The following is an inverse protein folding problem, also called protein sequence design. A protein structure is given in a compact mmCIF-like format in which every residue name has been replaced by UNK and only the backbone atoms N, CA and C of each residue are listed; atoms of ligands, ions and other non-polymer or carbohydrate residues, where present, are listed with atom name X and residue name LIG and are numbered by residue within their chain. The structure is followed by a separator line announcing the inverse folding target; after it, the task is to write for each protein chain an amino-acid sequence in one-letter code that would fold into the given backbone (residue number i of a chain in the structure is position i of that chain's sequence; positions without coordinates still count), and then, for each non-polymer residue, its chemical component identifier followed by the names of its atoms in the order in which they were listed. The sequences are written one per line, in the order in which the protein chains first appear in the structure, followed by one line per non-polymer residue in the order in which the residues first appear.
data_IF_223271884039
#
_entry.id   IF_223271884039
#
_cell.length_a   1.000
_cell.length_b   1.000
_cell.length_c   1.000
_cell.angle_alpha   90.00
_cell.angle_beta   90.00
_cell.angle_gamma   90.00
#
_symmetry.space_group_name_H-M   'P 1'
#
loop_
_entity.id
_entity.type
_entity.pdbx_description
1 polymer ?
#
# COMPACT_ATOMS: atom_id res chain seq x y z
N UNK A 1 -21.53 37.31 4.32
CA UNK A 1 -21.22 36.14 4.98
C UNK A 1 -20.85 35.04 6.04
N UNK A 2 -22.08 34.93 6.72
CA UNK A 2 -21.89 34.66 8.13
C UNK A 2 -20.83 33.13 8.01
N UNK A 3 -19.85 33.78 8.66
CA UNK A 3 -19.01 32.55 9.09
C UNK A 3 -19.47 31.29 10.79
N UNK A 4 -20.05 30.88 10.39
CA UNK A 4 -20.30 29.77 11.47
C UNK A 4 -18.99 29.36 12.07
N UNK A 5 -18.83 29.96 12.87
CA UNK A 5 -18.08 29.28 13.88
C UNK A 5 -18.51 28.06 14.58
N UNK A 6 -17.80 27.07 14.45
CA UNK A 6 -17.70 25.63 14.82
C UNK A 6 -17.96 26.03 16.10
N UNK A 7 -18.45 25.09 17.20
CA UNK A 7 -18.47 25.10 18.37
C UNK A 7 -16.54 24.63 18.83
N UNK A 8 -15.63 25.33 19.56
CA UNK A 8 -14.86 24.81 19.56
C UNK A 8 -14.56 23.59 20.66
N UNK A 9 -14.28 22.50 19.87
CA UNK A 9 -14.31 21.58 20.77
C UNK A 9 -12.82 21.09 21.32
N UNK A 10 -12.67 21.42 22.45
CA UNK A 10 -11.60 21.38 23.53
C UNK A 10 -11.85 20.13 23.85
N UNK A 11 -10.37 19.74 23.36
CA UNK A 11 -9.98 18.43 23.82
C UNK A 11 -9.26 18.75 25.28
N UNK A 12 -9.95 17.11 26.09
CA UNK A 12 -9.40 17.35 27.37
C UNK A 12 -8.34 15.71 26.98
N UNK A 13 -6.99 16.22 28.28
CA UNK A 13 -6.62 14.65 29.08
C UNK A 13 -7.31 13.71 29.56
N UNK A 14 -7.63 12.09 29.52
CA UNK A 14 -7.90 11.26 29.87
C UNK A 14 -7.48 11.06 31.42
N UNK A 15 -6.59 11.66 31.28
CA UNK A 15 -6.01 11.17 32.64
C UNK A 15 -6.38 12.61 33.72
N UNK A 16 -6.61 13.48 33.62
CA UNK A 16 -6.82 14.65 34.58
C UNK A 16 -8.25 15.57 33.77
N UNK A 17 -8.48 15.32 32.97
CA UNK A 17 -9.81 16.15 32.29
C UNK A 17 -9.23 17.64 31.80
N UNK A 18 -8.22 17.73 32.29
CA UNK A 18 -7.80 19.57 32.13
C UNK A 18 -7.29 19.66 30.12
N UNK A 19 -7.91 20.68 29.78
CA UNK A 19 -8.08 21.07 28.72
C UNK A 19 -6.38 20.61 28.05
N UNK A 20 -6.71 20.50 26.75
CA UNK A 20 -5.14 19.94 26.14
C UNK A 20 -4.59 21.54 25.16
N UNK A 21 -3.33 21.78 25.42
CA UNK A 21 -3.21 23.47 24.37
C UNK A 21 -2.54 22.22 22.71
N UNK A 22 -3.03 23.30 22.16
CA UNK A 22 -2.16 23.26 20.70
C UNK A 22 -0.67 23.62 21.13
N UNK A 23 -0.01 22.76 20.48
CA UNK A 23 1.37 23.31 20.95
C UNK A 23 2.32 23.34 19.88
N UNK A 24 1.79 22.38 18.46
CA UNK A 24 2.67 22.11 17.10
C UNK A 24 1.65 21.83 16.13
N UNK A 25 1.28 23.07 14.67
CA UNK A 25 1.30 22.26 13.83
C UNK A 25 2.06 22.07 12.87
N UNK A 26 1.49 20.29 11.88
CA UNK A 26 1.97 20.14 10.55
C UNK A 26 1.00 20.06 9.71
N UNK A 27 1.54 19.91 8.30
CA UNK A 27 0.83 19.80 7.19
C UNK A 27 -0.80 18.93 7.68
N UNK A 28 -0.30 17.68 8.23
CA UNK A 28 -1.69 16.82 8.19
C UNK A 28 -2.57 16.53 9.06
N UNK A 29 -1.53 16.83 10.65
CA UNK A 29 -2.05 16.78 12.13
C UNK A 29 -1.98 18.20 13.07
N UNK A 30 -2.51 17.99 13.94
CA UNK A 30 -1.87 19.17 14.90
C UNK A 30 -1.58 18.40 16.07
N UNK A 31 -0.65 18.92 17.22
CA UNK A 31 -0.24 17.97 18.20
C UNK A 31 -0.94 18.83 19.78
N UNK A 32 -1.14 18.60 20.24
CA UNK A 32 -2.36 18.70 21.63
C UNK A 32 -1.83 18.00 22.92
N UNK A 33 -1.11 19.37 23.83
CA UNK A 33 -0.26 18.71 25.04
C UNK A 33 -1.13 18.56 25.89
N UNK A 34 -1.19 18.01 27.64
CA UNK A 34 -1.28 18.29 28.54
C UNK A 34 -0.32 18.57 29.14
N UNK A 35 -0.52 20.53 29.45
CA UNK A 35 0.35 20.61 30.88
C UNK A 35 0.12 21.20 31.66
N UNK A 36 -1.03 20.17 32.61
CA UNK A 36 -0.97 20.33 34.01
C UNK A 36 -0.06 19.05 34.59
N UNK A 37 0.69 19.94 35.90
CA UNK A 37 1.90 18.80 36.15
C UNK A 37 1.15 18.07 37.53
N UNK A 38 -0.09 17.99 37.52
CA UNK A 38 -0.67 17.40 38.73
C UNK A 38 -1.27 16.28 37.62
N UNK A 39 -1.17 16.00 36.50
CA UNK A 39 -2.00 14.81 35.53
C UNK A 39 -0.71 13.70 36.03
N UNK A 40 -2.30 12.75 36.31
CA UNK A 40 -1.71 11.35 37.16
C UNK A 40 -0.65 10.93 35.93
N UNK A 41 -0.62 10.73 34.49
CA UNK A 41 0.02 10.36 33.59
C UNK A 41 1.42 10.60 33.12
N UNK A 42 1.71 12.14 33.88
CA UNK A 42 2.32 13.20 33.58
C UNK A 42 3.54 12.65 35.04
N UNK A 43 2.97 12.77 36.19
CA UNK A 43 3.74 12.22 37.49
C UNK A 43 3.65 10.68 37.76
N UNK A 44 3.55 9.82 36.98
CA UNK A 44 3.25 8.04 36.66
C UNK A 44 5.23 8.22 35.51
N UNK A 45 5.02 8.95 34.73
CA UNK A 45 6.12 8.80 34.24
C UNK A 45 7.79 9.40 34.62
N UNK A 46 7.24 10.14 35.45
CA UNK A 46 8.61 11.20 35.95
C UNK A 46 9.21 10.41 36.64
N UNK A 47 8.18 9.11 37.97
CA UNK A 47 8.21 8.62 38.99
C UNK A 47 8.99 7.00 38.34
N UNK A 48 9.02 7.06 36.87
CA UNK A 48 9.63 5.85 36.42
C UNK A 48 10.57 6.00 35.94
N UNK A 49 11.51 7.42 35.89
CA UNK A 49 12.59 7.84 35.78
C UNK A 49 13.87 7.12 36.30
N UNK A 50 14.54 6.47 35.74
CA UNK A 50 15.83 6.11 36.51
C UNK A 50 16.43 7.59 37.09
N UNK A 51 17.66 7.46 38.40
CA UNK A 51 18.34 8.37 38.64
C UNK A 51 18.91 9.33 37.27
N UNK A 52 20.03 8.80 36.39
CA UNK A 52 20.46 9.29 35.53
C UNK A 52 19.65 9.53 34.14
N UNK A 53 18.53 9.58 34.05
CA UNK A 53 17.27 10.04 33.13
C UNK A 53 16.90 11.27 33.97
N UNK A 54 16.54 11.20 35.38
CA UNK A 54 16.00 12.57 35.81
C UNK A 54 17.30 13.62 35.73
N UNK A 55 18.20 13.33 35.54
CA UNK A 55 19.19 14.08 35.98
C UNK A 55 19.81 14.66 34.14
N UNK A 56 19.62 13.87 32.85
CA UNK A 56 19.02 14.41 31.89
C UNK A 56 18.04 15.33 31.89
N UNK A 57 16.75 14.77 32.12
CA UNK A 57 15.61 15.24 31.92
C UNK A 57 15.46 17.14 32.33
N UNK A 58 16.35 17.27 33.78
CA UNK A 58 16.85 18.77 34.02
C UNK A 58 17.32 19.63 33.18
N UNK A 59 18.79 18.53 31.92
CA UNK A 59 18.97 19.59 31.09
C UNK A 59 18.46 19.55 29.87
N UNK A 60 17.58 18.40 29.42
CA UNK A 60 17.81 17.90 28.48
C UNK A 60 15.68 17.70 27.83
N UNK A 61 14.89 18.43 28.41
CA UNK A 61 13.24 17.78 28.60
C UNK A 61 12.96 17.71 27.56
N UNK A 62 12.88 17.86 26.53
CA UNK A 62 12.57 17.40 25.40
C UNK A 62 12.63 16.36 24.84
N UNK A 63 14.11 15.43 24.89
CA UNK A 63 14.19 14.28 25.03
C UNK A 63 13.23 13.27 25.30
N UNK A 64 12.61 13.77 26.25
CA UNK A 64 11.80 12.29 26.90
C UNK A 64 9.95 13.29 26.99
N UNK A 65 9.26 12.11 26.53
CA UNK A 65 8.19 12.29 26.16
C UNK A 65 7.00 11.47 27.54
N UNK A 66 7.20 12.24 28.55
CA UNK A 66 6.73 12.20 29.70
C UNK A 66 5.43 12.83 30.28
N UNK A 67 4.89 13.46 28.84
CA UNK A 67 3.29 14.49 28.98
C UNK A 67 2.37 13.35 28.08
N UNK A 68 1.28 13.31 28.11
CA UNK A 68 0.50 12.77 27.18
C UNK A 68 0.18 14.10 26.23
N UNK A 69 0.49 13.57 24.95
CA UNK A 69 -0.03 14.20 23.87
C UNK A 69 -1.32 13.50 22.90
N UNK A 70 -1.98 14.20 22.32
CA UNK A 70 -3.13 13.86 21.40
C UNK A 70 -2.74 14.56 19.92
N UNK A 71 -3.04 13.60 18.82
CA UNK A 71 -2.63 14.20 17.85
C UNK A 71 -4.30 14.25 17.00
N UNK A 72 -4.71 15.58 16.09
CA UNK A 72 -5.61 15.79 16.08
C UNK A 72 -5.77 15.89 13.91
N UNK A 73 -5.72 14.54 13.97
CA UNK A 73 -5.53 14.69 12.21
C UNK A 73 -6.85 15.41 11.36
N UNK A 74 -6.00 15.69 10.19
CA UNK A 74 -6.43 16.92 9.56
C UNK A 74 -7.78 16.10 8.41
N UNK A 75 -7.93 14.97 8.10
CA UNK A 75 -8.10 14.49 7.18
C UNK A 75 -9.26 13.60 7.53
N UNK A 76 -10.50 13.55 6.31
CA UNK A 76 -11.59 13.23 6.69
C UNK A 76 -11.47 11.69 6.27
N UNK A 77 -11.68 10.22 7.06
CA UNK A 77 -11.10 9.23 6.67
C UNK A 77 -11.72 8.17 7.79
N UNK A 78 -12.18 7.25 6.99
CA UNK A 78 -12.93 6.36 8.33
C UNK A 78 -12.25 4.95 7.75
N UNK A 79 -11.47 4.71 8.65
CA UNK A 79 -10.76 2.90 8.54
C UNK A 79 -11.82 1.76 8.21
N UNK A 80 -11.66 1.36 7.29
CA UNK A 80 -12.10 -0.38 7.13
C UNK A 80 -13.55 0.27 6.45
N UNK A 81 -14.02 1.30 6.12
CA UNK A 81 -14.69 1.45 5.10
C UNK A 81 -15.38 0.66 3.96
N UNK A 82 -16.56 0.36 4.19
CA UNK A 82 -17.32 -0.29 2.62
C UNK A 82 -16.28 0.01 1.52
N UNK A 83 -15.99 -0.96 0.30
CA UNK A 83 -15.61 0.41 -0.99
C UNK A 83 -16.86 -0.16 -1.70
N UNK A 84 -16.97 1.49 -2.11
CA UNK A 84 -18.15 1.72 -2.76
C UNK A 84 -18.30 0.81 -4.02
N UNK A 85 -19.72 0.68 -4.77
CA UNK A 85 -19.69 -0.02 -6.37
C UNK A 85 -18.68 -0.06 -7.14
N UNK A 86 -18.16 -0.87 -7.93
CA UNK A 86 -17.13 -0.25 -8.68
C UNK A 86 -17.94 -0.13 -10.25
N UNK A 87 -17.96 1.03 -10.78
CA UNK A 87 -18.71 1.31 -11.86
C UNK A 87 -17.70 1.76 -13.11
N UNK A 88 -17.35 0.73 -13.17
CA UNK A 88 -16.28 0.08 -14.92
C UNK A 88 -17.25 0.55 -15.94
N UNK A 89 -17.15 2.02 -16.42
CA UNK A 89 -17.97 1.81 -17.81
C UNK A 89 -16.78 1.10 -19.23
N UNK A 90 -15.89 0.10 -18.63
CA UNK A 90 -14.66 -0.39 -19.74
C UNK A 90 -15.42 -2.02 -20.41
N UNK A 91 -15.39 -1.72 -21.11
CA UNK A 91 -16.08 -3.33 -21.66
C UNK A 91 -15.40 -3.96 -22.47
N UNK A 92 -14.38 -4.91 -21.85
CA UNK A 92 -13.74 -5.46 -23.07
C UNK A 92 -14.22 -6.38 -23.37
N UNK A 93 -15.10 -6.99 -23.89
CA UNK A 93 -16.38 -7.75 -25.19
C UNK A 93 -16.11 -6.81 -26.50
N UNK A 94 -15.69 -5.83 -26.14
CA UNK A 94 -15.97 -4.84 -27.07
C UNK A 94 -14.24 -4.41 -27.79
N UNK A 95 -13.42 -5.07 -27.31
CA UNK A 95 -12.17 -5.01 -27.70
C UNK A 95 -12.20 -5.49 -28.95
N UNK A 96 -11.37 -4.61 -30.00
CA UNK A 96 -11.07 -5.23 -31.69
C UNK A 96 -10.26 -6.24 -31.93
N UNK A 97 -10.00 -6.87 -30.39
CA UNK A 97 -8.93 -8.12 -30.88
C UNK A 97 -9.63 -9.39 -29.75
N UNK A 98 -9.07 -10.43 -30.39
CA UNK A 98 -9.39 -11.75 -29.78
C UNK A 98 -8.38 -11.94 -28.16
N UNK A 99 -9.04 -12.56 -27.64
CA UNK A 99 -8.37 -12.87 -26.35
C UNK A 99 -7.12 -13.27 -26.27
N UNK A 100 -6.77 -13.98 -27.49
CA UNK A 100 -5.68 -14.76 -27.51
C UNK A 100 -4.43 -13.35 -27.67
N UNK A 101 -4.81 -12.52 -28.25
CA UNK A 101 -4.10 -11.26 -29.30
C UNK A 101 -4.14 -10.67 -27.53
N UNK A 102 -4.89 -10.20 -27.41
CA UNK A 102 -4.94 -9.55 -25.86
C UNK A 102 -4.06 -10.03 -24.93
N UNK A 103 -4.16 -11.58 -24.82
CA UNK A 103 -3.14 -12.30 -23.57
C UNK A 103 -1.58 -11.65 -24.18
N UNK A 104 -1.26 -12.14 -25.43
CA UNK A 104 0.03 -11.83 -25.88
C UNK A 104 1.11 -10.50 -25.73
N UNK A 105 -0.38 -10.13 -26.30
CA UNK A 105 -0.17 -8.00 -25.50
C UNK A 105 0.94 -7.77 -24.35
N UNK A 106 -0.18 -8.46 -23.17
CA UNK A 106 -0.04 -8.10 -22.12
C UNK A 106 1.02 -9.02 -21.52
N UNK A 107 1.76 -10.56 -22.02
CA UNK A 107 2.75 -11.23 -22.58
C UNK A 107 3.37 -10.19 -22.43
N UNK A 108 4.09 -9.43 -23.34
CA UNK A 108 5.01 -8.96 -23.78
C UNK A 108 5.07 -7.77 -22.81
N UNK A 109 3.96 -7.37 -22.71
CA UNK A 109 4.55 -5.53 -22.37
C UNK A 109 4.43 -5.73 -21.17
N UNK A 110 3.68 -6.61 -20.20
CA UNK A 110 3.69 -6.72 -18.69
C UNK A 110 4.53 -7.99 -18.49
N UNK A 111 4.98 -9.07 -18.62
CA UNK A 111 5.15 -10.16 -17.91
C UNK A 111 6.78 -9.91 -18.08
N UNK A 112 6.76 -9.19 -18.99
CA UNK A 112 8.22 -9.87 -19.73
C UNK A 112 8.84 -7.98 -19.79
N UNK A 113 8.45 -7.05 -18.95
CA UNK A 113 8.34 -5.71 -19.40
C UNK A 113 8.81 -4.45 -20.25
N UNK A 114 8.27 -5.07 -21.30
CA UNK A 114 8.57 -4.35 -22.93
C UNK A 114 7.91 -2.99 -22.61
N UNK A 115 8.50 -2.14 -23.41
CA UNK A 115 7.79 -0.70 -23.75
C UNK A 115 6.68 -1.12 -24.80
N UNK A 116 5.54 -0.22 -24.91
CA UNK A 116 4.49 -0.37 -25.58
C UNK A 116 5.02 -0.45 -27.06
N UNK A 117 5.96 -0.11 -27.35
CA UNK A 117 6.50 0.66 -29.05
C UNK A 117 7.32 -1.01 -29.16
N UNK A 118 7.76 -1.30 -28.21
CA UNK A 118 8.42 -2.76 -28.44
C UNK A 118 7.65 -3.96 -28.75
N UNK A 119 6.67 -4.27 -27.69
CA UNK A 119 5.84 -4.71 -27.76
C UNK A 119 4.83 -4.92 -29.26
N UNK A 120 4.48 -3.77 -29.33
CA UNK A 120 3.43 -3.44 -31.42
C UNK A 120 5.15 -3.94 -32.25
N UNK A 121 6.21 -3.62 -31.77
CA UNK A 121 6.71 -4.57 -33.02
C UNK A 121 7.08 -5.65 -33.00
N UNK A 122 7.06 -6.62 -31.75
CA UNK A 122 7.18 -7.89 -31.63
C UNK A 122 5.24 -7.92 -32.30
N UNK A 123 4.43 -7.94 -31.66
CA UNK A 123 3.28 -8.37 -32.37
C UNK A 123 3.23 -7.81 -33.80
N UNK A 124 4.19 -7.61 -34.36
CA UNK A 124 4.19 -7.62 -35.87
C UNK A 124 5.49 -8.05 -36.76
N UNK A 125 6.35 -8.54 -35.74
CA UNK A 125 7.64 -8.85 -36.50
C UNK A 125 7.86 -10.58 -36.03
N UNK A 126 6.83 -11.08 -35.43
CA UNK A 126 6.47 -12.53 -34.68
C UNK A 126 5.56 -12.84 -34.99
N UNK A 127 4.32 -11.82 -34.44
CA UNK A 127 2.88 -12.52 -35.14
C UNK A 127 2.54 -12.05 -36.09
N UNK A 128 2.67 -11.36 -36.89
CA UNK A 128 2.39 -10.77 -38.21
C UNK A 128 1.24 -9.76 -38.00
N UNK A 129 0.53 -9.56 -36.57
CA UNK A 129 -0.26 -8.63 -36.37
C UNK A 129 0.15 -6.96 -36.53
N UNK A 130 -0.36 -5.96 -37.28
CA UNK A 130 -0.27 -4.74 -36.89
C UNK A 130 -0.88 -4.30 -35.93
N UNK A 131 -0.04 -3.48 -34.80
CA UNK A 131 -1.00 -3.40 -33.65
C UNK A 131 -0.34 -1.67 -33.58
N UNK A 132 -0.75 -0.44 -33.26
CA UNK A 132 0.06 0.05 -32.82
C UNK A 132 0.41 0.86 -31.38
N UNK A 133 1.40 1.11 -30.62
CA UNK A 133 1.75 1.39 -29.46
C UNK A 133 0.57 1.68 -28.41
N UNK A 134 0.30 3.13 -29.01
CA UNK A 134 -0.81 3.57 -28.30
C UNK A 134 -2.33 2.67 -28.17
N UNK A 135 -2.34 1.47 -28.42
CA UNK A 135 -3.31 0.44 -28.90
C UNK A 135 -2.93 -0.22 -27.42
N UNK A 136 -1.69 -0.97 -27.53
CA UNK A 136 -1.15 -1.56 -26.57
C UNK A 136 -1.21 -1.16 -25.04
N UNK A 137 -1.33 0.91 -24.70
CA UNK A 137 -1.64 1.22 -24.21
C UNK A 137 -2.84 1.08 -23.73
N UNK A 138 -3.94 1.36 -24.40
CA UNK A 138 -5.48 1.25 -24.20
C UNK A 138 -5.92 0.43 -23.63
N UNK A 139 -4.85 -0.97 -24.28
CA UNK A 139 -5.55 -2.30 -24.10
C UNK A 139 -5.10 -2.31 -22.22
N UNK A 140 -3.57 -2.11 -21.97
CA UNK A 140 -3.24 -2.29 -20.71
C UNK A 140 -4.08 -1.21 -20.04
N UNK A 141 -4.23 -0.32 -19.76
CA UNK A 141 -5.33 0.68 -19.12
C UNK A 141 -6.58 -0.07 -19.15
N UNK A 142 -6.76 -0.36 -19.76
CA UNK A 142 -8.33 -1.20 -20.09
C UNK A 142 -8.64 -2.19 -19.26
N UNK A 143 -7.64 -3.37 -19.07
CA UNK A 143 -7.53 -4.58 -18.42
C UNK A 143 -6.99 -4.23 -16.93
N UNK A 144 -6.55 -3.02 -16.54
CA UNK A 144 -6.04 -2.68 -14.93
C UNK A 144 -7.22 -2.33 -14.57
N UNK A 145 -8.35 -1.51 -15.09
CA UNK A 145 -9.82 -1.12 -14.86
C UNK A 145 -10.25 -2.43 -14.03
N UNK A 146 -9.96 -3.64 -14.90
CA UNK A 146 -11.01 -4.72 -14.55
C UNK A 146 -10.28 -5.18 -13.92
N UNK A 147 -9.33 -5.80 -13.56
CA UNK A 147 -8.61 -6.14 -12.48
C UNK A 147 -7.96 -5.99 -11.21
N UNK A 148 -8.00 -4.46 -11.24
CA UNK A 148 -8.06 -3.68 -9.72
C UNK A 148 -9.08 -4.21 -9.07
N UNK A 149 -10.35 -4.58 -9.55
CA UNK A 149 -11.19 -4.76 -8.38
C UNK A 149 -10.81 -6.30 -7.71
N UNK A 150 -10.67 -6.76 -8.88
CA UNK A 150 -10.45 -8.42 -8.61
C UNK A 150 -9.20 -8.87 -7.64
N UNK A 151 -7.85 -8.12 -7.67
CA UNK A 151 -7.16 -7.75 -7.05
C UNK A 151 -7.30 -7.52 -5.31
N UNK A 152 -7.98 -6.21 -5.40
CA UNK A 152 -7.86 -5.62 -4.27
C UNK A 152 -9.04 -6.41 -3.18
N UNK A 153 -10.14 -7.17 -3.64
CA UNK A 153 -11.03 -7.96 -3.00
C UNK A 153 -10.96 -9.58 -2.72
N UNK A 154 -9.89 -9.69 -3.66
CA UNK A 154 -9.37 -11.39 -3.90
C UNK A 154 -9.39 -11.66 -2.07
N UNK A 155 -10.49 -13.10 -1.94
CA UNK A 155 -10.41 -13.68 -0.96
C UNK A 155 -8.68 -14.08 -0.02
N UNK A 156 -7.73 -14.02 0.06
CA UNK A 156 -6.27 -13.88 0.15
C UNK A 156 -6.27 -14.77 0.86
N UNK A 157 -5.27 -15.73 1.16
CA UNK A 157 -5.20 -16.55 2.70
C UNK A 157 -3.45 -16.14 2.65
N UNK A 158 -3.66 -15.61 3.60
CA UNK A 158 -2.76 -14.41 4.11
C UNK A 158 -2.29 -15.31 5.75
N UNK A 159 -0.54 -14.84 5.88
CA UNK A 159 0.36 -15.29 6.49
C UNK A 159 0.37 -14.92 8.03
N UNK A 160 -0.16 -13.42 8.03
CA UNK A 160 0.27 -12.70 9.08
C UNK A 160 1.33 -11.76 9.18
N UNK A 161 2.21 -12.65 8.71
CA UNK A 161 3.51 -11.80 8.46
C UNK A 161 3.69 -10.61 7.07
N UNK A 162 3.31 -9.45 7.75
CA UNK A 162 3.16 -8.22 6.95
C UNK A 162 4.11 -7.31 7.10
N UNK A 163 4.94 -7.33 5.96
CA UNK A 163 6.55 -5.82 5.64
C UNK A 163 5.32 -4.61 4.92
N UNK A 164 6.01 -3.72 4.86
CA UNK A 164 5.72 -2.43 3.97
C UNK A 164 7.03 -1.84 3.58
N UNK A 165 7.34 -1.53 2.34
CA UNK A 165 8.40 -0.70 2.39
C UNK A 165 7.79 0.45 0.69
N UNK A 166 8.78 1.95 1.16
CA UNK A 166 8.20 2.82 0.03
C UNK A 166 9.19 2.92 -1.21
N UNK A 167 8.83 2.92 -2.65
CA UNK A 167 9.90 3.10 -3.40
C UNK A 167 9.55 3.94 -4.50
N UNK A 168 9.51 4.46 -5.33
CA UNK A 168 9.40 5.68 -6.10
C UNK A 168 9.10 5.44 -7.36
N UNK A 169 8.23 6.14 -8.70
CA UNK A 169 8.02 6.28 -9.75
C UNK A 169 8.07 7.78 -10.23
N UNK A 170 8.23 7.59 -11.21
CA UNK A 170 8.00 9.34 -12.26
C UNK A 170 6.52 9.19 -12.58
N UNK A 171 6.00 10.75 -12.95
CA UNK A 171 5.31 10.92 -13.19
C UNK A 171 5.02 12.16 -13.55
N UNK A 172 5.07 12.60 -14.93
CA UNK A 172 5.07 13.94 -15.54
C UNK A 172 6.27 14.46 -15.14
N UNK A 173 7.58 13.67 -15.22
CA UNK A 173 8.98 14.47 -14.96
C UNK A 173 8.95 14.47 -13.35
N UNK A 174 8.33 14.08 -12.29
CA UNK A 174 8.37 14.20 -10.97
C UNK A 174 8.06 12.59 -10.50
N UNK A 175 8.96 12.60 -9.13
CA UNK A 175 8.68 11.51 -8.07
C UNK A 175 7.71 11.50 -7.52
N UNK A 176 7.17 10.55 -7.31
CA UNK A 176 6.05 9.37 -6.94
C UNK A 176 6.27 8.93 -5.94
N UNK A 177 5.96 8.88 -4.43
CA UNK A 177 6.27 7.70 -4.01
C UNK A 177 5.02 6.89 -3.72
N UNK A 178 5.76 5.11 -4.00
CA UNK A 178 4.57 4.31 -3.99
C UNK A 178 4.78 3.38 -2.94
N UNK A 179 3.86 3.62 -2.40
CA UNK A 179 3.82 2.36 -1.26
C UNK A 179 2.82 1.07 -1.40
N UNK A 180 4.02 -0.08 -1.02
CA UNK A 180 3.63 -1.32 -1.00
C UNK A 180 3.58 -1.79 0.24
N UNK A 181 2.36 -2.74 0.23
CA UNK A 181 2.35 -3.67 1.47
C UNK A 181 2.21 -5.18 0.65
N UNK A 182 2.87 -5.85 1.75
CA UNK A 182 3.39 -7.31 1.08
C UNK A 182 3.11 -8.56 2.36
N UNK A 183 2.76 -9.60 1.84
CA UNK A 183 2.68 -10.71 2.59
C UNK A 183 4.05 -11.60 2.30
N UNK A 184 4.49 -11.32 3.38
CA UNK A 184 6.46 -11.56 3.56
C UNK A 184 6.49 -13.05 3.20
N UNK A 185 5.81 -14.09 3.98
CA UNK A 185 5.74 -15.84 3.46
C UNK A 185 5.12 -15.86 2.15
N UNK A 186 3.70 -15.42 2.13
CA UNK A 186 3.04 -16.00 0.69
C UNK A 186 3.29 -15.47 -0.65
N UNK A 187 4.55 -14.32 -0.46
CA UNK A 187 4.72 -13.04 -1.27
C UNK A 187 3.71 -12.92 -2.16
N UNK A 188 2.65 -12.16 -1.16
CA UNK A 188 1.15 -11.62 -2.07
C UNK A 188 1.72 -9.91 -1.84
N UNK A 189 1.80 -9.49 -2.80
CA UNK A 189 1.38 -7.98 -2.93
C UNK A 189 -0.35 -7.34 -1.99
N UNK A 190 -0.20 -7.11 -1.46
CA UNK A 190 -1.54 -6.21 -0.81
C UNK A 190 -1.89 -4.88 -1.09
N UNK A 191 -1.07 -3.89 -0.99
CA UNK A 191 -1.05 -2.33 -1.01
C UNK A 191 -0.11 -2.21 -2.22
N UNK A 192 -0.50 -0.95 -3.10
CA UNK A 192 0.61 -0.45 -3.89
C UNK A 192 -0.20 0.77 -4.62
N UNK A 193 -0.18 1.79 -3.38
CA UNK A 193 -0.39 3.37 -3.45
C UNK A 193 0.23 3.96 -4.03
N UNK A 194 0.14 4.82 -5.34
CA UNK A 194 0.75 5.66 -6.03
C UNK A 194 0.69 7.33 -5.44
N UNK A 195 1.38 7.71 -4.58
CA UNK A 195 1.12 8.89 -3.77
C UNK A 195 2.07 10.18 -4.11
N UNK A 196 1.82 11.14 -4.53
CA UNK A 196 2.60 12.83 -4.67
C UNK A 196 3.71 12.53 -3.79
N UNK A 197 3.40 12.19 -2.47
CA UNK A 197 3.71 12.49 -1.56
C UNK A 197 4.21 11.92 -0.57
N UNK A 198 5.27 11.41 0.01
CA UNK A 198 5.54 10.39 1.19
C UNK A 198 5.10 10.52 2.57
N UNK A 199 3.62 10.91 2.88
CA UNK A 199 3.17 11.29 3.65
C UNK A 199 1.99 10.30 4.82
N UNK A 200 1.64 10.90 5.82
CA UNK A 200 0.73 10.00 6.71
C UNK A 200 -0.07 9.54 6.62
N UNK A 201 -0.70 10.19 5.50
CA UNK A 201 -2.15 9.78 4.85
C UNK A 201 -2.26 8.52 3.87
N UNK A 202 -0.95 8.52 3.18
CA UNK A 202 -0.54 7.37 1.96
C UNK A 202 -0.21 6.15 2.83
N UNK A 203 0.47 6.16 3.85
CA UNK A 203 0.49 5.35 4.62
C UNK A 203 -0.41 4.45 5.55
N UNK A 204 -1.63 5.21 6.19
CA UNK A 204 -3.18 5.24 7.18
C UNK A 204 -3.95 4.14 5.37
N UNK A 205 -3.58 4.67 4.26
CA UNK A 205 -4.75 4.07 3.30
C UNK A 205 -3.78 2.63 2.65
N UNK A 206 -2.72 2.58 2.68
CA UNK A 206 -1.74 1.27 2.47
C UNK A 206 -1.94 0.54 3.43
N UNK A 207 -1.98 0.57 4.64
CA UNK A 207 -2.16 -0.43 5.80
C UNK A 207 -3.94 -0.56 6.01
N UNK A 208 -4.62 0.47 5.29
CA UNK A 208 -6.30 -0.05 5.54
C UNK A 208 -6.61 -0.64 4.55
N UNK A 209 -5.53 -1.10 3.37
CA UNK A 209 -5.84 -2.02 2.18
C UNK A 209 -5.24 -3.55 2.89
N UNK A 210 -4.72 -3.38 3.79
CA UNK A 210 -4.26 -4.85 3.96
C UNK A 210 -5.51 -5.20 4.67
N UNK A 211 -5.60 -4.04 5.81
CA UNK A 211 -6.62 -4.35 7.04
C UNK A 211 -7.84 -4.98 6.25
N UNK A 212 -8.18 -4.63 5.08
CA UNK A 212 -9.59 -4.62 4.08
C UNK A 212 -9.37 -5.97 4.05
N UNK A 213 -8.33 -6.67 3.95
CA UNK A 213 -8.15 -8.23 3.07
C UNK A 213 -8.08 -8.77 4.64
N UNK A 214 -8.48 -9.07 5.79
CA UNK A 214 -8.41 -9.70 6.61
C UNK A 214 -9.99 -9.84 6.74
N UNK A 215 -10.51 -11.12 7.44
CA UNK A 215 -11.74 -11.36 8.03
C UNK A 215 -11.76 -10.93 9.22
N UNK A 216 -10.80 -10.82 9.38
CA UNK A 216 -10.89 -10.16 10.99
C UNK A 216 -9.61 -9.54 11.42
N UNK A 217 -9.53 -8.47 12.84
CA UNK A 217 -8.57 -7.90 13.03
C UNK A 217 -7.28 -9.23 14.26
N UNK A 218 -6.43 -9.66 13.75
CA UNK A 218 -5.98 -10.51 15.00
C UNK A 218 -5.50 -9.72 15.82
N UNK A 219 -5.30 -9.96 17.18
CA UNK A 219 -4.89 -9.39 18.99
C UNK A 219 -3.03 -9.16 18.16
N UNK A 220 -2.48 -10.22 17.54
CA UNK A 220 -0.71 -10.17 17.53
C UNK A 220 -0.36 -8.98 16.52
N UNK A 221 -1.87 -8.65 15.70
CA UNK A 221 -1.03 -8.33 14.00
C UNK A 221 -0.02 -7.02 14.49
N UNK A 222 0.89 -7.55 13.87
CA UNK A 222 2.00 -6.57 13.08
C UNK A 222 2.39 -5.98 11.95
N UNK A 223 3.39 -5.18 11.47
CA UNK A 223 3.58 -4.87 10.34
C UNK A 223 5.49 -4.19 10.48
N UNK A 224 5.87 -5.03 9.63
CA UNK A 224 7.21 -4.62 9.98
C UNK A 224 7.59 -3.47 8.28
N UNK A 225 7.98 -2.27 9.05
CA UNK A 225 8.61 -1.34 8.14
C UNK A 225 9.57 -0.53 7.83
N UNK A 226 9.87 0.18 7.59
CA UNK A 226 11.23 1.47 7.47
C UNK A 226 11.17 2.24 8.59
N UNK A 227 12.17 2.93 8.67
CA UNK A 227 12.40 3.71 10.18
C UNK A 227 11.80 4.96 10.14
N UNK A 228 10.87 5.14 8.55
CA UNK A 228 10.02 6.65 8.62
C UNK A 228 8.85 6.52 9.86
N UNK A 229 8.85 7.51 10.45
CA UNK A 229 7.65 8.11 11.59
C UNK A 229 6.28 8.50 11.13
N UNK A 230 5.83 8.20 9.73
CA UNK A 230 4.72 8.16 8.84
C UNK A 230 3.61 6.75 9.60
N UNK A 231 4.64 5.74 9.25
CA UNK A 231 4.13 4.45 9.90
C UNK A 231 3.51 4.30 11.71
N UNK A 232 4.33 4.96 12.43
CA UNK A 232 3.98 5.25 13.96
C UNK A 232 2.66 6.18 13.63
N UNK A 233 2.83 7.32 12.80
CA UNK A 233 1.66 8.35 12.85
C UNK A 233 0.35 7.03 12.43
N UNK A 234 0.30 6.90 11.63
CA UNK A 234 -1.02 5.39 11.32
C UNK A 234 -1.56 4.54 12.30
N UNK A 235 -0.24 3.99 12.80
CA UNK A 235 -0.90 3.27 13.99
C UNK A 235 -1.25 4.06 15.17
N UNK A 236 -1.05 5.21 15.50
CA UNK A 236 -1.71 6.29 16.24
C UNK A 236 -3.31 6.65 15.42
N UNK A 237 -3.36 6.68 14.41
CA UNK A 237 -4.53 7.05 13.68
C UNK A 237 -5.47 5.84 13.93
N UNK A 238 -5.23 4.92 13.50
CA UNK A 238 -6.43 3.94 13.61
C UNK A 238 -6.04 3.28 14.98
N UNK A 239 -5.40 3.24 16.37
CA UNK A 239 -5.91 3.12 17.54
C UNK A 239 -6.86 3.78 17.84
N UNK A 240 -7.15 5.25 17.33
CA UNK A 240 -8.13 6.42 18.13
C UNK A 240 -9.43 6.12 17.33
N UNK A 241 -9.53 4.93 16.57
CA UNK A 241 -10.67 4.55 15.88
C UNK A 241 -10.97 3.06 16.38
N UNK A 242 -10.33 2.41 17.15
CA UNK A 242 -10.32 1.26 18.56
C UNK A 242 -9.32 -0.08 17.25
N UNK A 243 -9.20 0.45 16.47
CA UNK A 243 -7.85 -0.87 15.57
C UNK A 243 -6.86 -0.80 16.48
N UNK A 244 -6.86 -1.59 16.72
CA UNK A 244 -4.97 -1.60 17.04
C UNK A 244 -4.26 -2.78 16.69
N UNK A 245 -2.83 -2.69 16.59
CA UNK A 245 -1.71 -3.44 15.65
C UNK A 245 -0.61 -2.90 16.48
N UNK A 246 0.84 -3.48 16.37
CA UNK A 246 2.11 -2.88 16.32
C UNK A 246 2.42 -3.14 14.89
N UNK A 247 3.39 -1.48 14.96
CA UNK A 247 4.84 -1.14 14.33
C UNK A 247 6.11 -1.54 14.61
N UNK A 248 6.59 -2.48 13.27
CA UNK A 248 8.20 -3.21 14.24
C UNK A 248 9.12 -2.34 12.86
N UNK A 249 10.05 -1.23 13.35
CA UNK A 249 10.83 -0.18 12.47
C UNK A 249 11.72 -1.10 12.32
N UNK A 250 12.64 -1.38 11.33
CA UNK A 250 13.64 -1.91 10.85
C UNK A 250 14.88 -0.71 10.00
N UNK A 251 15.74 0.19 10.80
CA UNK A 251 16.26 1.31 10.70
C UNK A 251 17.65 0.46 10.44
N UNK A 252 18.25 1.48 9.44
CA UNK A 252 19.37 1.07 8.58
C UNK A 252 19.47 -0.12 8.19
N UNK A 253 20.90 -0.39 7.74
CA UNK A 253 21.71 -1.36 7.32
C UNK A 253 22.42 -2.53 7.79
N UNK A 254 22.58 -1.63 9.39
CA UNK A 254 23.51 -2.61 9.94
C UNK A 254 22.23 -3.05 11.37
N UNK A 255 22.84 -4.32 11.70
CA UNK A 255 21.73 -4.75 13.36
C UNK A 255 22.50 -3.70 13.95
N UNK A 256 21.71 -3.11 14.36
CA UNK A 256 22.36 -1.84 15.98
C UNK A 256 21.04 -2.21 16.93
N UNK A 257 20.38 -2.98 16.62
CA UNK A 257 19.33 -3.46 17.79
C UNK A 257 18.84 -4.38 17.61
N UNK A 258 17.70 -5.39 18.66
CA UNK A 258 17.85 -6.33 19.02
C UNK A 258 16.43 -7.03 17.80
N UNK A 259 15.81 -5.66 18.10
CA UNK A 259 14.19 -5.51 16.93
C UNK A 259 14.65 -5.77 15.36
N UNK A 260 15.42 -4.80 14.66
CA UNK A 260 16.26 -4.83 13.83
C UNK A 260 16.85 -6.25 13.27
N UNK A 261 17.66 -6.77 13.78
CA UNK A 261 17.73 -8.50 13.83
C UNK A 261 16.85 -9.17 13.58
N UNK A 262 15.95 -8.99 14.36
CA UNK A 262 15.15 -10.16 14.41
C UNK A 262 13.90 -9.89 13.15
N UNK A 263 13.76 -8.85 12.67
CA UNK A 263 13.12 -8.55 11.32
C UNK A 263 13.28 -8.31 10.19
N UNK A 264 14.92 -8.40 9.95
CA UNK A 264 15.57 -7.83 9.14
C UNK A 264 15.22 -9.16 7.62
N UNK A 265 15.18 -10.31 8.04
CA UNK A 265 14.68 -11.12 6.60
C UNK A 265 13.54 -10.66 6.23
N UNK A 266 12.52 -10.08 6.88
CA UNK A 266 11.55 -9.19 6.16
C UNK A 266 11.81 -8.33 5.21
N UNK A 267 12.28 -7.37 5.88
CA UNK A 267 13.31 -6.30 5.16
C UNK A 267 13.97 -6.90 3.78
N UNK A 268 14.56 -7.91 3.45
CA UNK A 268 15.71 -8.37 2.39
C UNK A 268 14.94 -9.09 1.14
N UNK A 269 13.45 -9.56 1.62
CA UNK A 269 12.17 -10.16 1.32
C UNK A 269 11.51 -8.94 0.35
N UNK A 270 11.60 -7.98 1.18
CA UNK A 270 10.72 -6.50 0.58
C UNK A 270 11.89 -5.93 -0.24
N UNK A 271 13.12 -5.73 -0.22
CA UNK A 271 13.75 -4.75 -1.15
C UNK A 271 14.16 -5.84 -2.15
N UNK A 272 14.25 -7.05 -2.60
CA UNK A 272 13.86 -8.18 -3.75
C UNK A 272 12.78 -8.10 -4.38
N UNK A 273 11.67 -8.00 -3.92
CA UNK A 273 10.75 -7.36 -4.44
C UNK A 273 10.34 -6.01 -4.93
N UNK A 274 11.24 -5.22 -4.44
CA UNK A 274 11.23 -3.74 -5.09
C UNK A 274 12.15 -3.74 -6.52
N UNK A 275 13.15 -4.99 -6.09
CA UNK A 275 14.18 -4.39 -7.34
C UNK A 275 13.28 -5.16 -8.27
N UNK A 276 12.45 -6.46 -8.24
CA UNK A 276 11.99 -7.07 -9.37
C UNK A 276 10.51 -5.89 -10.00
N UNK A 277 10.63 -5.29 -9.06
CA UNK A 277 9.41 -4.08 -9.70
C UNK A 277 10.23 -2.75 -10.70
N UNK A 278 11.04 -2.50 -9.68
CA UNK A 278 11.78 -1.40 -10.58
C UNK A 278 12.91 -2.16 -11.94
N UNK A 279 13.02 -3.62 -12.03
CA UNK A 279 13.39 -4.20 -13.33
C UNK A 279 12.55 -3.91 -14.38
N UNK A 280 11.18 -4.08 -13.86
CA UNK A 280 9.84 -4.23 -14.84
C UNK A 280 9.76 -2.42 -14.73
N UNK A 281 10.11 -1.41 -14.38
CA UNK A 281 9.63 0.34 -14.38
C UNK A 281 10.56 0.51 -15.06
N UNK A 282 11.74 0.15 -14.78
CA UNK A 282 13.01 1.25 -16.03
C UNK A 282 13.10 1.50 -17.39
N UNK A 283 12.11 0.39 -17.78
CA UNK A 283 12.11 0.55 -19.42
C UNK A 283 10.78 1.69 -19.95
N UNK A 284 10.06 1.89 -19.14
CA UNK A 284 8.89 2.84 -18.66
C UNK A 284 9.64 4.25 -19.26
N UNK A 285 10.48 4.40 -18.36
CA UNK A 285 11.38 6.27 -18.39
C UNK A 285 9.95 7.14 -17.42
N UNK A 286 9.29 6.80 -17.10
CA UNK A 286 8.53 7.59 -16.13
C UNK A 286 6.96 7.14 -17.40
N UNK A 287 5.71 8.25 -16.65
CA UNK A 287 5.07 8.13 -17.01
C UNK A 287 4.58 9.51 -17.41
N UNK A 288 3.61 9.75 -18.80
CA UNK A 288 3.08 10.86 -18.96
C UNK A 288 1.80 11.32 -18.12
N UNK A 289 1.33 10.42 -17.63
CA UNK A 289 0.03 10.82 -17.06
C UNK A 289 -0.04 9.45 -15.76
N UNK A 290 -1.01 10.11 -15.40
CA UNK A 290 -1.39 9.28 -13.10
C UNK A 290 -2.39 7.92 -13.85
N UNK A 291 -2.61 7.70 -14.79
CA UNK A 291 -3.82 6.99 -15.26
C UNK A 291 -2.69 5.59 -15.79
N UNK A 292 -1.96 6.07 -16.33
CA UNK A 292 -0.36 5.27 -16.95
C UNK A 292 0.22 4.17 -15.76
N UNK A 293 0.44 5.32 -14.94
CA UNK A 293 1.05 4.99 -13.88
C UNK A 293 0.30 3.96 -12.48
N UNK A 294 -1.07 4.03 -12.35
CA UNK A 294 -1.58 3.19 -11.77
C UNK A 294 -2.17 2.00 -12.42
N UNK A 295 -2.31 2.09 -13.76
CA UNK A 295 -2.47 0.90 -14.81
C UNK A 295 -1.50 -0.12 -14.79
N UNK A 296 0.05 0.73 -14.65
CA UNK A 296 1.31 -0.51 -14.69
C UNK A 296 1.45 -1.24 -13.66
N UNK A 297 0.98 -0.23 -12.22
CA UNK A 297 1.71 -0.85 -10.75
C UNK A 297 0.19 -1.61 -10.70
N UNK A 298 -0.89 -1.63 -11.03
CA UNK A 298 -1.85 -2.65 -10.84
C UNK A 298 -1.93 -3.84 -11.62
N UNK A 299 -1.50 -3.93 -12.96
CA UNK A 299 -0.88 -5.09 -14.41
C UNK A 299 0.04 -5.62 -13.75
N UNK A 300 1.29 -5.06 -12.98
CA UNK A 300 2.41 -5.91 -12.15
C UNK A 300 2.00 -6.52 -11.26
N UNK A 301 1.01 -6.14 -10.57
CA UNK A 301 0.40 -6.81 -9.47
C UNK A 301 -0.36 -7.78 -9.51
N UNK A 302 -1.13 -7.75 -10.47
CA UNK A 302 -2.16 -8.62 -11.33
C UNK A 302 -0.83 -9.65 -11.77
N UNK A 303 -0.02 -9.62 -12.67
CA UNK A 303 1.15 -10.50 -12.70
C UNK A 303 1.92 -11.22 -11.47
N UNK A 304 2.10 -10.29 -10.52
CA UNK A 304 3.31 -11.10 -9.60
C UNK A 304 2.23 -12.15 -9.03
N UNK A 305 0.99 -11.43 -8.42
CA UNK A 305 0.27 -12.77 -7.32
C UNK A 305 -0.21 -13.49 -8.66
N UNK A 306 -0.67 -13.65 -9.36
CA UNK A 306 -1.73 -14.75 -9.48
C UNK A 306 -0.82 -14.99 -11.00
N UNK A 307 0.06 -14.71 -11.91
CA UNK A 307 0.85 -15.29 -12.89
C UNK A 307 2.44 -15.51 -12.81
N UNK A 308 2.94 -14.66 -11.99
CA UNK A 308 4.32 -14.75 -11.84
C UNK A 308 5.09 -16.38 -11.01
N UNK A 309 5.82 -17.21 -11.57
CA UNK A 309 5.84 -18.35 -10.72
C UNK A 309 7.12 -17.53 -10.10
N UNK A 310 7.22 -17.90 -8.47
CA UNK A 310 8.68 -17.71 -7.58
C UNK A 310 9.17 -18.88 -7.30
N UNK A 311 10.95 -18.50 -7.19
CA UNK A 311 11.57 -19.85 -6.63
C UNK A 311 11.39 -20.06 -5.46
N UNK A 312 11.32 -18.82 -4.64
CA UNK A 312 10.89 -19.49 -3.11
C UNK A 312 9.32 -19.69 -2.82
N UNK A 313 8.82 -20.44 -4.00
CA UNK A 313 7.62 -20.86 -4.02
C UNK A 313 7.76 -22.01 -4.68
N UNK A 314 8.54 -22.55 -4.82
CA UNK A 314 9.17 -23.98 -5.80
C UNK A 314 8.51 -23.68 -6.99
N UNK A 315 8.69 -22.48 -7.98
CA UNK A 315 8.32 -22.04 -8.68
C UNK A 315 6.51 -22.51 -9.24
N UNK A 316 5.83 -22.13 -7.93
CA UNK A 316 4.18 -21.86 -8.02
C UNK A 316 4.24 -19.88 -8.09
N UNK A 317 3.07 -19.70 -8.20
CA UNK A 317 2.16 -18.42 -8.16
C UNK A 317 2.18 -17.99 -6.74
N UNK A 318 2.41 -16.85 -6.25
CA UNK A 318 1.39 -16.45 -4.99
C UNK A 318 0.08 -16.78 -4.43
N UNK A 319 -0.44 -16.51 -5.28
CA UNK A 319 -2.15 -17.01 -5.09
C UNK A 319 -2.91 -18.15 -5.95
N UNK A 320 -2.59 -19.35 -6.15
CA UNK A 320 -3.01 -20.13 -6.71
C UNK A 320 -4.61 -20.66 -6.76
N UNK A 321 -4.78 -20.13 -8.27
CA UNK A 321 -6.19 -20.06 -8.89
C UNK A 321 -6.47 -21.66 -9.62
N UNK A 322 -6.88 -22.21 -9.53
CA UNK A 322 -6.84 -23.75 -10.41
C UNK A 322 -7.35 -23.49 -11.47
N UNK A 323 -8.44 -22.29 -11.72
CA UNK A 323 -8.75 -22.39 -13.16
C UNK A 323 -7.47 -21.77 -14.03
N UNK A 324 -6.80 -21.06 -13.60
CA UNK A 324 -5.48 -20.68 -14.15
C UNK A 324 -4.20 -21.60 -14.39
N UNK A 325 -4.15 -22.45 -13.21
CA UNK A 325 -2.81 -23.50 -13.27
C UNK A 325 -2.89 -24.18 -14.30
N UNK A 326 -4.29 -24.86 -14.96
CA UNK A 326 -4.63 -26.29 -15.45
C UNK A 326 -4.03 -25.50 -16.76
N UNK A 327 -4.17 -23.99 -17.06
CA UNK A 327 -3.92 -23.39 -18.31
C UNK A 327 -2.78 -23.89 -19.45
N UNK A 328 -2.25 -23.75 -20.89
CA UNK A 328 -1.11 -24.32 -20.95
C UNK A 328 -0.18 -22.87 -21.17
N UNK A 329 -0.47 -21.62 -21.64
CA UNK A 329 0.88 -20.63 -21.73
C UNK A 329 0.00 -19.28 -21.18
N UNK A 330 0.40 -18.33 -21.03
CA UNK A 330 0.36 -17.19 -20.55
C UNK A 330 -1.19 -16.46 -21.21
N UNK A 331 -1.03 -16.21 -22.66
CA UNK A 331 -2.43 -15.71 -23.49
C UNK A 331 -3.38 -16.42 -22.60
N UNK A 332 -3.48 -17.51 -22.65
CA UNK A 332 -4.82 -18.16 -22.24
C UNK A 332 -5.02 -18.02 -20.44
N UNK A 333 -3.68 -17.60 -19.72
CA UNK A 333 -3.75 -17.39 -18.06
C UNK A 333 -4.38 -15.86 -18.41
N UNK A 334 -3.90 -14.85 -18.31
CA UNK A 334 -4.10 -13.78 -18.84
C UNK A 334 -5.68 -13.51 -19.30
N UNK A 335 -6.50 -14.48 -20.51
CA UNK A 335 -7.61 -14.33 -20.50
C UNK A 335 -8.60 -14.61 -19.40
N UNK A 336 -8.24 -16.07 -19.15
CA UNK A 336 -9.13 -16.18 -17.72
C UNK A 336 -9.07 -15.37 -16.69
N UNK A 337 -7.84 -14.77 -16.84
CA UNK A 337 -7.95 -13.68 -15.37
C UNK A 337 -8.89 -12.42 -15.47
N UNK A 338 -8.78 -11.98 -16.70
CA UNK A 338 -9.61 -10.68 -17.18
C UNK A 338 -10.93 -11.63 -17.38
N UNK A 339 -11.31 -12.74 -17.80
CA UNK A 339 -12.64 -13.29 -17.48
C UNK A 339 -13.41 -13.64 -16.33
N UNK A 340 -12.77 -13.89 -15.72
CA UNK A 340 -12.59 -14.36 -13.84
C UNK A 340 -12.95 -12.34 -13.44
N UNK A 341 -12.06 -11.59 -13.14
CA UNK A 341 -12.76 -10.19 -13.10
C UNK A 341 -14.13 -9.59 -13.76
N UNK A 342 -14.02 -10.18 -14.82
CA UNK A 342 -15.31 -9.45 -15.26
C UNK A 342 -16.71 -10.23 -14.66
N UNK A 343 -16.45 -11.33 -14.36
CA UNK A 343 -17.98 -12.46 -14.09
C UNK A 343 -18.13 -11.48 -12.57
N UNK A 344 -17.10 -11.08 -11.65
CA UNK A 344 -17.02 -10.85 -10.62
C UNK A 344 -17.90 -9.62 -10.37
N UNK A 345 -17.14 -8.01 -11.35
CA UNK A 345 -17.89 -7.44 -11.40
C UNK A 345 -19.64 -7.42 -11.97
N UNK A 346 -19.70 -8.60 -12.85
CA UNK A 346 -21.09 -8.03 -13.14
C UNK A 346 -22.12 -9.04 -12.19
N UNK A 347 -21.38 -9.88 -11.43
CA UNK A 347 -22.31 -9.91 -10.54
C UNK A 347 -22.28 -8.97 -9.06
N UNK A 348 -21.44 -7.96 -8.89
CA UNK A 348 -21.39 -7.11 -8.23
C UNK A 348 -22.53 -5.80 -8.72
N UNK A 349 -22.26 -6.30 -9.99
CA UNK A 349 -23.14 -4.81 -10.34
C UNK A 349 -24.61 -4.95 -10.38
N UNK A 350 -25.14 -6.64 -10.24
CA UNK A 350 -26.20 -7.01 -10.52
C UNK A 350 -26.84 -7.11 -8.73
N UNK A 351 -26.17 -7.13 -8.36
CA UNK A 351 -26.60 -7.07 -6.39
C UNK A 351 -26.50 -5.78 -6.22
#
# INVERSE_FOLDING_TARGET
MYFLESPSHTFRCPHCLKALEKIKERKDYYIHKCKNDDCSFYQTNLRRMTPQEKEQFQHTPYAFKVRYLYREFLFDFKPLAPSSPIKTKVDVSRLSVSSHTLGLILTYHVNYGLSARKTASIMKDVHGLSISHQTVINYANSVALIVKPFIDQFPYELSGSFCGDETYIRIKGRWHDLFFMFDAIKKVVLSYRVSPNRDTFSAIRAIDDVLKKLPSIPEDLSFVVDGNPIYLLAQHFFAQHGISFDVRQVIGLTNEDPVSEEYRPLKQIMERFNRTFKGNYRPTHGFGAEEGSVSFVTLFVAYFNFLRPHSALEKRVPVVIPALESLPHMPARWAKLIAMAQEMLAQQAAS
#
